data_IF_916053145218
#
_entry.id   IF_916053145218
#
_cell.length_a   1.000
_cell.length_b   1.000
_cell.length_c   1.000
_cell.angle_alpha   90.00
_cell.angle_beta   90.00
_cell.angle_gamma   90.00
#
_symmetry.space_group_name_H-M   'P 1'
#
loop_
_entity.id
_entity.type
_entity.pdbx_description
1 polymer ?
#
# COMPACT_ATOMS: atom_id res chain seq x y z
N UNK A 1 -15.27 7.09 0.63
CA UNK A 1 -15.53 7.11 -1.17
C UNK A 1 -15.05 6.13 -1.69
N UNK A 2 -15.36 5.68 -2.63
CA UNK A 2 -14.28 4.35 -3.18
C UNK A 2 -14.53 4.90 -4.19
N UNK A 3 -12.51 4.46 -4.39
CA UNK A 3 -11.58 5.28 -5.49
C UNK A 3 -11.93 4.39 -6.91
N UNK A 4 -11.98 5.39 -7.14
CA UNK A 4 -12.57 5.18 -9.23
C UNK A 4 -11.41 4.35 -9.94
N UNK A 5 -10.74 3.37 -9.39
CA UNK A 5 -9.62 2.55 -10.08
C UNK A 5 -9.50 2.34 -11.79
N UNK A 6 -11.12 2.28 -12.45
CA UNK A 6 -11.06 2.30 -13.82
C UNK A 6 -10.19 3.46 -14.24
N UNK A 7 -10.31 4.78 -13.76
CA UNK A 7 -9.92 5.88 -14.56
C UNK A 7 -8.60 6.35 -13.79
N UNK A 8 -8.06 5.48 -12.94
CA UNK A 8 -6.32 5.51 -13.09
C UNK A 8 -5.35 4.73 -13.74
N UNK A 9 -5.05 5.54 -14.81
CA UNK A 9 -5.02 4.09 -15.89
C UNK A 9 -3.42 4.93 -15.74
N UNK A 10 -2.74 5.65 -15.09
CA UNK A 10 -1.49 6.18 -15.28
C UNK A 10 -0.77 5.83 -13.91
N UNK A 11 0.76 5.73 -14.06
CA UNK A 11 1.48 4.61 -12.63
C UNK A 11 2.37 6.38 -12.62
N UNK A 12 2.72 5.99 -11.23
CA UNK A 12 4.26 7.41 -11.01
C UNK A 12 4.77 6.05 -9.63
N UNK A 13 5.63 6.46 -8.94
CA UNK A 13 6.27 5.75 -7.78
C UNK A 13 6.59 6.86 -7.15
N UNK A 14 5.98 7.02 -5.60
CA UNK A 14 5.60 7.97 -5.27
C UNK A 14 7.20 7.35 -3.74
N UNK A 15 6.58 8.46 -2.20
CA UNK A 15 8.06 7.67 -1.10
C UNK A 15 6.46 7.60 0.11
N UNK A 16 7.04 6.58 0.86
CA UNK A 16 5.92 6.44 2.02
C UNK A 16 6.47 7.82 2.86
N UNK A 17 5.74 8.70 3.42
CA UNK A 17 6.30 9.83 3.82
C UNK A 17 5.47 9.52 5.64
N UNK A 18 4.27 8.44 5.92
CA UNK A 18 4.12 8.24 7.25
C UNK A 18 3.42 7.28 7.15
N UNK A 19 3.41 6.46 8.26
CA UNK A 19 2.84 4.71 8.59
C UNK A 19 2.49 5.14 10.39
N UNK A 20 1.14 5.02 9.98
CA UNK A 20 0.23 5.02 11.14
C UNK A 20 -0.26 2.91 11.67
N UNK A 21 0.07 2.96 12.93
CA UNK A 21 -0.50 1.58 13.07
C UNK A 21 -1.03 2.20 14.63
N UNK A 22 -2.14 1.68 14.85
CA UNK A 22 -3.06 1.42 16.11
C UNK A 22 -3.14 0.05 16.71
N UNK A 23 -2.14 -0.71 16.25
CA UNK A 23 -2.06 -1.71 17.58
C UNK A 23 -2.34 -3.30 16.68
N UNK A 24 -2.39 -4.34 16.99
CA UNK A 24 -2.44 -5.85 16.80
C UNK A 24 -3.81 -5.39 15.60
N UNK A 25 -4.88 -5.44 15.97
CA UNK A 25 -6.15 -5.66 15.34
C UNK A 25 -6.82 -4.74 14.56
N UNK A 26 -5.93 -2.98 14.48
CA UNK A 26 -5.89 -2.34 13.25
C UNK A 26 -5.32 -2.21 12.27
N UNK A 27 -5.79 -2.21 11.23
CA UNK A 27 -5.03 -1.91 9.66
C UNK A 27 -3.79 -0.65 10.02
N UNK A 28 -2.83 -1.04 9.72
CA UNK A 28 -1.65 0.22 9.13
C UNK A 28 -1.67 0.84 8.45
N UNK A 29 -2.26 2.11 8.82
CA UNK A 29 -2.03 3.04 7.61
C UNK A 29 -0.79 3.53 7.32
N UNK A 30 -0.87 3.62 6.11
CA UNK A 30 0.45 4.24 5.17
C UNK A 30 -0.17 5.37 4.33
N UNK A 31 0.65 6.53 4.13
CA UNK A 31 0.64 7.96 3.24
C UNK A 31 2.35 7.46 2.53
N UNK A 32 1.26 7.54 1.19
CA UNK A 32 2.57 7.90 0.23
C UNK A 32 2.66 9.63 -0.57
N UNK A 33 3.62 10.12 -0.79
CA UNK A 33 3.51 11.48 -1.45
C UNK A 33 4.41 11.05 -2.68
N UNK A 34 3.25 11.69 -3.87
CA UNK A 34 4.42 11.39 -5.05
C UNK A 34 4.07 12.89 -6.17
N UNK A 35 4.48 13.06 -7.31
CA UNK A 35 4.81 14.40 -7.81
C UNK A 35 4.03 13.54 -9.37
N UNK A 36 3.10 14.81 -9.48
CA UNK A 36 3.11 14.71 -11.18
C UNK A 36 2.44 16.26 -11.68
N UNK A 37 3.64 16.47 -12.87
CA UNK A 37 3.45 17.81 -13.36
C UNK A 37 3.88 18.69 -12.40
N UNK A 38 5.10 18.65 -11.25
CA UNK A 38 5.48 19.43 -10.71
C UNK A 38 4.46 19.67 -9.52
N UNK A 39 3.21 19.14 -9.21
CA UNK A 39 2.70 19.04 -8.41
C UNK A 39 2.53 18.16 -7.40
N UNK A 40 2.84 18.22 -5.73
CA UNK A 40 2.89 17.01 -5.08
C UNK A 40 1.38 16.73 -4.31
N UNK A 41 0.86 14.97 -4.64
CA UNK A 41 -0.23 14.70 -4.25
C UNK A 41 0.17 13.29 -2.90
N UNK A 42 -1.00 13.17 -2.23
CA UNK A 42 -0.51 12.32 -1.54
C UNK A 42 -1.95 11.46 -1.33
N UNK A 43 -1.12 9.85 -0.99
CA UNK A 43 -2.51 8.65 -1.11
C UNK A 43 -2.36 8.17 0.20
N UNK A 44 -3.64 8.04 0.71
CA UNK A 44 -3.41 7.22 2.21
C UNK A 44 -4.16 5.91 2.28
N UNK A 45 -3.44 4.71 2.41
CA UNK A 45 -4.34 3.31 2.24
C UNK A 45 -4.12 2.30 3.68
N UNK A 46 -4.91 1.66 3.99
CA UNK A 46 -5.02 0.72 4.92
C UNK A 46 -3.62 -0.39 4.07
N UNK A 47 -2.54 -0.69 4.58
CA UNK A 47 -1.84 -1.39 4.08
C UNK A 47 -2.79 -3.41 3.78
N UNK A 48 -2.66 -4.01 3.54
CA UNK A 48 -3.15 -5.51 3.11
C UNK A 48 -2.37 -6.45 3.32
N UNK A 49 -2.50 -7.13 3.74
CA UNK A 49 -1.03 -8.56 4.58
C UNK A 49 -1.25 -9.74 3.73
N UNK A 50 -0.66 -10.52 3.05
CA UNK A 50 -0.96 -11.99 3.37
C UNK A 50 -0.41 -12.62 4.37
N UNK A 51 -0.97 -13.96 4.73
CA UNK A 51 -0.44 -15.10 5.54
C UNK A 51 0.94 -15.46 4.73
N UNK A 52 2.27 -15.66 5.36
CA UNK A 52 3.10 -16.56 5.06
C UNK A 52 3.01 -17.59 5.60
N UNK A 53 3.36 -18.50 5.58
CA UNK A 53 3.77 -19.84 6.28
C UNK A 53 5.34 -20.12 6.76
N UNK A 54 5.92 -20.11 8.16
CA UNK A 54 6.98 -19.84 8.69
C UNK A 54 6.91 -21.67 8.56
N UNK A 55 7.82 -21.77 8.09
CA UNK A 55 9.06 -23.33 8.58
C UNK A 55 9.79 -23.71 9.23
N UNK A 56 10.02 -24.76 9.72
CA UNK A 56 11.25 -25.36 9.88
C UNK A 56 11.40 -26.99 9.42
N UNK A 57 12.37 -26.71 8.32
CA UNK A 57 12.77 -27.25 7.27
C UNK A 57 11.54 -27.49 6.64
N UNK A 58 10.50 -29.01 6.34
CA UNK A 58 9.54 -29.35 5.92
C UNK A 58 8.42 -29.24 6.88
N UNK A 59 8.61 -28.76 7.90
CA UNK A 59 7.32 -28.62 8.99
C UNK A 59 6.76 -27.06 9.53
N UNK A 60 5.20 -26.89 8.98
CA UNK A 60 4.87 -25.53 9.39
C UNK A 60 4.86 -25.89 10.92
N UNK A 61 5.75 -24.22 11.38
CA UNK A 61 5.46 -24.44 12.82
C UNK A 61 5.02 -22.54 13.13
N UNK A 62 4.25 -22.28 12.25
CA UNK A 62 3.02 -20.80 12.51
C UNK A 62 3.08 -20.34 10.80
N UNK A 63 2.21 -19.32 11.30
CA UNK A 63 1.97 -18.17 10.39
C UNK A 63 2.65 -16.53 10.78
N UNK A 64 2.84 -15.86 9.82
CA UNK A 64 3.05 -14.48 10.12
C UNK A 64 2.62 -13.58 8.84
N UNK A 65 2.31 -12.30 9.19
CA UNK A 65 1.22 -11.57 8.37
C UNK A 65 2.67 -11.00 7.64
N UNK A 66 2.60 -10.38 6.26
CA UNK A 66 3.80 -9.51 5.90
C UNK A 66 2.87 -8.98 4.88
N UNK A 67 3.41 -7.59 4.79
CA UNK A 67 2.52 -6.63 3.92
C UNK A 67 2.40 -6.82 2.34
N UNK A 68 1.12 -7.36 1.44
CA UNK A 68 1.19 -7.52 -0.01
C UNK A 68 2.29 -7.06 -0.87
N UNK A 69 2.47 -5.45 -0.61
CA UNK A 69 3.22 -4.87 -1.35
C UNK A 69 4.48 -4.46 -0.90
N UNK A 70 5.20 -5.63 0.40
CA UNK A 70 6.84 -5.94 0.19
C UNK A 70 7.30 -4.96 1.54
N UNK A 71 8.31 -4.18 1.36
CA UNK A 71 9.13 -2.88 1.93
C UNK A 71 7.68 -1.74 2.50
N UNK A 72 7.27 -1.79 3.53
CA UNK A 72 5.90 -0.57 4.00
C UNK A 72 7.09 0.73 4.56
N UNK A 73 8.51 0.28 4.40
CA UNK A 73 9.37 1.51 5.62
C UNK A 73 9.01 2.87 5.00
N UNK A 74 9.21 4.06 5.83
CA UNK A 74 8.91 5.70 5.32
C UNK A 74 10.20 5.45 4.99
N UNK A 75 10.34 6.46 3.52
CA UNK A 75 11.78 6.44 2.96
C UNK A 75 11.89 5.56 1.65
N UNK A 76 10.95 4.42 1.64
CA UNK A 76 11.12 3.77 0.80
C UNK A 76 10.09 3.85 -0.50
N UNK A 77 10.15 3.52 -2.04
CA UNK A 77 9.45 3.77 -2.95
C UNK A 77 8.06 3.09 -2.91
N UNK A 78 7.00 3.24 -3.41
CA UNK A 78 6.01 2.40 -3.58
C UNK A 78 5.08 3.01 -5.15
N UNK A 79 4.89 2.11 -5.53
CA UNK A 79 3.79 2.18 -6.86
C UNK A 79 2.81 3.02 -6.55
N UNK A 80 2.18 3.90 -7.44
CA UNK A 80 1.17 4.67 -7.22
C UNK A 80 0.55 4.80 -8.89
N UNK A 81 -0.99 3.91 -8.98
CA UNK A 81 -1.76 4.38 -9.98
C UNK A 81 -2.72 5.89 -9.97
N UNK A 82 -2.59 6.95 -10.38
CA UNK A 82 -3.19 7.74 -10.13
C UNK A 82 -4.80 7.71 -11.83
N UNK A 83 -5.46 8.88 -11.51
CA UNK A 83 -6.35 9.15 -12.73
C UNK A 83 -5.78 10.62 -13.16
N UNK A 84 -4.99 10.57 -14.64
CA UNK A 84 -4.31 11.40 -14.99
C UNK A 84 -5.16 12.44 -15.13
N UNK A 85 -6.27 12.82 -15.78
CA UNK A 85 -7.55 14.08 -15.61
C UNK A 85 -7.85 14.69 -13.80
N UNK A 86 -7.39 13.96 -13.10
CA UNK A 86 -7.92 14.14 -11.43
C UNK A 86 -6.49 13.25 -10.09
N UNK A 87 -5.26 13.85 -10.40
CA UNK A 87 -4.07 12.99 -10.16
C UNK A 87 -4.61 12.85 -8.55
N UNK A 88 -5.17 13.53 -7.80
CA UNK A 88 -5.65 13.46 -6.45
C UNK A 88 -6.55 11.94 -6.24
N UNK A 89 -7.18 11.53 -7.54
CA UNK A 89 -7.95 9.81 -7.38
C UNK A 89 -6.49 9.19 -8.05
N UNK A 90 -6.14 8.28 -6.61
CA UNK A 90 -4.84 7.46 -7.13
C UNK A 90 -5.25 6.42 -5.71
N UNK A 91 -4.16 5.21 -6.21
CA UNK A 91 -4.43 3.86 -5.47
C UNK A 91 -3.18 3.33 -5.30
N UNK A 92 -2.62 2.77 -4.25
CA UNK A 92 -0.98 2.19 -4.32
C UNK A 92 -1.70 0.63 -4.95
N UNK A 93 -0.34 0.73 -6.61
CA UNK A 93 -0.89 -0.53 -7.49
C UNK A 93 -0.39 -1.44 -6.81
N UNK A 94 0.46 -1.87 -5.54
CA UNK A 94 0.84 -3.02 -5.55
C UNK A 94 -0.07 -3.41 -4.10
N UNK A 95 -0.83 -2.96 -3.40
CA UNK A 95 -1.79 -2.88 -2.24
C UNK A 95 -2.99 -3.64 -2.31
N UNK A 96 -3.34 -4.65 -2.89
CA UNK A 96 -4.16 -5.59 -3.83
C UNK A 96 -4.23 -6.78 -2.82
N UNK A 97 -5.43 -6.77 -2.54
CA UNK A 97 -5.58 -7.87 -1.47
C UNK A 97 -7.12 -7.90 -0.45
N UNK A 98 -7.31 -8.95 -0.11
CA UNK A 98 -8.70 -8.82 0.77
C UNK A 98 -8.32 -8.12 2.23
N UNK A 99 -8.31 -7.28 3.14
CA UNK A 99 -8.08 -7.31 4.18
C UNK A 99 -9.22 -7.85 5.43
N UNK A 100 -8.44 -9.29 5.75
CA UNK A 100 -9.09 -10.01 6.99
C UNK A 100 -9.32 -8.56 7.92
N UNK A 101 -10.09 -8.45 8.45
CA UNK A 101 -10.70 -7.61 9.69
C UNK A 101 -11.12 -9.62 10.81
#
# INVERSE_FOLDING_TARGET
MKRKKKRCTANTTGQIVNIRSKGLDCPTIITVQYQVDNQLYEVKESIKLRSEIIKLGFLPIGQRKIPVMGNTAVGNPARVSYNPDNPSDAYLTDNIGIMNC
#
